data_IF_574159124734
#
_entry.id   IF_574159124734
#
_cell.length_a   1.000
_cell.length_b   1.000
_cell.length_c   1.000
_cell.angle_alpha   90.00
_cell.angle_beta   90.00
_cell.angle_gamma   90.00
#
_symmetry.space_group_name_H-M   'P 1'
#
loop_
_entity.id
_entity.type
_entity.pdbx_description
1 polymer ?
#
# COMPACT_ATOMS: atom_id res chain seq x y z
N UNK A 1 -26.70 -18.19 9.23
CA UNK A 1 -25.31 -17.99 8.41
C UNK A 1 -24.68 -16.91 9.17
N UNK A 2 -23.75 -16.75 9.82
CA UNK A 2 -22.99 -15.94 10.80
C UNK A 2 -21.92 -15.47 9.95
N UNK A 3 -21.73 -14.15 9.82
CA UNK A 3 -21.05 -13.10 9.16
C UNK A 3 -20.12 -12.92 10.35
N UNK A 4 -18.83 -13.60 10.33
CA UNK A 4 -18.02 -13.34 11.25
C UNK A 4 -17.44 -11.43 11.07
N UNK A 5 -17.40 -11.20 12.39
CA UNK A 5 -16.96 -9.75 12.63
C UNK A 5 -15.83 -9.17 12.50
N UNK A 6 -14.84 -8.83 11.98
CA UNK A 6 -13.67 -7.84 11.29
C UNK A 6 -13.13 -7.67 12.98
N UNK A 7 -12.36 -7.92 13.59
CA UNK A 7 -11.23 -7.77 14.42
C UNK A 7 -11.31 -6.30 14.41
N UNK A 8 -11.74 -5.46 14.58
CA UNK A 8 -11.03 -3.77 14.86
C UNK A 8 -10.49 -4.16 16.22
N UNK A 9 -9.08 -3.70 15.80
CA UNK A 9 -8.55 -2.98 17.13
C UNK A 9 -8.68 -3.72 18.59
N UNK A 10 -8.59 -4.61 19.22
CA UNK A 10 -8.89 -4.63 20.93
C UNK A 10 -7.77 -3.67 21.50
N UNK A 11 -8.22 -2.44 21.51
CA UNK A 11 -7.79 -1.90 22.77
C UNK A 11 -8.09 -1.82 24.03
N UNK A 12 -7.26 -2.89 24.93
CA UNK A 12 -7.80 -3.00 26.17
C UNK A 12 -6.70 -2.02 27.05
N UNK A 13 -6.97 -1.04 26.79
CA UNK A 13 -5.87 0.12 27.62
C UNK A 13 -6.49 0.89 29.06
N UNK A 14 -5.76 0.43 30.01
CA UNK A 14 -5.98 0.62 31.09
C UNK A 14 -5.59 2.10 31.29
N UNK A 15 -6.39 3.05 32.28
CA UNK A 15 -6.64 4.71 31.55
C UNK A 15 -5.19 5.14 32.00
N UNK A 16 -4.72 4.68 33.02
CA UNK A 16 -3.04 5.60 33.43
C UNK A 16 -2.42 5.28 32.16
N UNK A 17 -2.26 4.35 31.52
CA UNK A 17 -1.33 3.84 30.57
C UNK A 17 -1.38 4.53 29.50
N UNK A 18 -3.20 4.61 28.94
CA UNK A 18 -3.24 5.15 28.16
C UNK A 18 -3.00 6.82 27.63
N UNK A 19 -3.27 7.26 28.87
CA UNK A 19 -2.70 9.00 29.56
C UNK A 19 -0.88 9.31 29.51
N UNK A 20 -0.50 8.03 29.66
CA UNK A 20 1.35 8.77 29.14
C UNK A 20 1.53 8.61 27.60
N UNK A 21 0.78 7.46 27.44
CA UNK A 21 1.36 7.33 25.90
C UNK A 21 0.70 8.59 24.91
N UNK A 22 -0.46 8.46 25.08
CA UNK A 22 -1.49 10.28 24.31
C UNK A 22 -0.39 11.17 24.90
N UNK A 23 -0.20 11.38 26.00
CA UNK A 23 1.10 12.31 26.19
C UNK A 23 2.60 12.42 25.78
N UNK A 24 2.92 11.68 25.33
CA UNK A 24 4.39 11.06 24.04
C UNK A 24 3.53 11.70 22.70
N UNK A 25 2.28 10.87 22.36
CA UNK A 25 1.67 11.35 20.98
C UNK A 25 1.85 13.04 20.93
N UNK A 26 1.33 13.34 21.81
CA UNK A 26 0.77 14.73 22.10
C UNK A 26 1.81 15.85 21.85
N UNK A 27 3.08 15.45 22.43
CA UNK A 27 4.69 15.70 22.73
C UNK A 27 5.37 15.49 21.32
N UNK A 28 4.98 15.05 20.60
CA UNK A 28 5.66 14.88 18.95
C UNK A 28 6.85 13.72 19.39
N UNK A 29 6.39 13.05 20.35
CA UNK A 29 7.66 11.85 20.95
C UNK A 29 6.68 10.17 20.40
N UNK A 30 6.71 10.48 19.29
CA UNK A 30 5.96 8.85 18.47
C UNK A 30 7.34 7.77 18.71
N UNK A 31 6.75 6.80 19.23
CA UNK A 31 7.72 5.50 19.15
C UNK A 31 7.78 4.81 18.35
N UNK A 32 7.43 5.13 17.39
CA UNK A 32 7.30 4.28 16.03
C UNK A 32 7.63 5.43 15.01
N UNK A 33 8.78 5.31 14.14
CA UNK A 33 8.94 5.86 13.26
C UNK A 33 9.10 5.20 12.08
N UNK A 34 8.69 5.75 10.58
CA UNK A 34 8.39 5.37 9.60
C UNK A 34 10.13 4.95 8.57
N UNK A 35 10.70 4.04 8.45
CA UNK A 35 12.11 3.63 8.70
C UNK A 35 12.11 3.66 6.85
N UNK A 36 11.00 2.93 6.10
CA UNK A 36 10.85 2.68 4.57
C UNK A 36 9.35 3.08 4.46
N UNK A 37 9.32 3.03 3.04
CA UNK A 37 7.45 3.44 1.85
C UNK A 37 7.74 2.69 0.89
N UNK A 38 7.02 1.67 0.38
CA UNK A 38 6.84 1.37 -1.30
C UNK A 38 6.10 1.37 -1.64
N UNK A 39 5.61 1.86 -2.80
CA UNK A 39 4.22 1.74 -3.43
C UNK A 39 4.32 0.83 -4.70
N UNK A 40 3.22 0.13 -4.69
CA UNK A 40 3.46 -0.98 -6.01
C UNK A 40 2.12 -0.60 -6.89
N UNK A 41 1.78 -0.03 -8.28
CA UNK A 41 0.80 -0.02 -8.57
C UNK A 41 0.58 -0.84 -9.53
N UNK A 42 -0.79 -0.80 -9.92
CA UNK A 42 -1.54 -2.40 -10.68
C UNK A 42 -2.19 -1.94 -11.85
N UNK A 43 -1.87 -2.13 -12.96
CA UNK A 43 -2.89 -2.00 -14.30
C UNK A 43 -3.66 -3.17 -14.91
N UNK A 44 -3.97 -2.35 -15.80
CA UNK A 44 -4.85 -3.30 -16.52
C UNK A 44 -4.20 -4.72 -17.52
N UNK A 45 -4.30 -5.78 -16.65
CA UNK A 45 -3.53 -6.73 -17.69
C UNK A 45 -2.60 -7.57 -16.66
N UNK A 46 -2.15 -6.45 -15.82
CA UNK A 46 -1.34 -6.79 -14.35
C UNK A 46 -1.81 -7.60 -13.34
N UNK A 47 -1.87 -9.05 -13.76
CA UNK A 47 -2.41 -9.64 -12.49
C UNK A 47 -2.30 -9.37 -11.06
N UNK A 48 -3.13 -9.46 -10.44
CA UNK A 48 -3.04 -8.66 -9.04
C UNK A 48 -2.58 -10.37 -8.13
N UNK A 49 -1.65 -10.73 -8.89
CA UNK A 49 -1.39 -11.72 -8.28
C UNK A 49 -0.14 -11.79 -6.94
N UNK A 50 -0.46 -10.46 -6.04
CA UNK A 50 -0.08 -10.71 -4.55
C UNK A 50 -1.13 -10.59 -3.85
N UNK A 51 -1.22 -12.14 -3.33
CA UNK A 51 -1.95 -12.67 -2.30
C UNK A 51 -1.15 -11.75 -1.07
N UNK A 52 0.27 -11.61 -1.36
CA UNK A 52 0.90 -10.81 -0.49
C UNK A 52 0.55 -9.71 0.29
N UNK A 53 -0.60 -8.95 -0.67
CA UNK A 53 -1.34 -7.55 -0.18
C UNK A 53 -2.19 -7.50 0.83
N UNK A 54 -2.80 -9.10 1.20
CA UNK A 54 -4.12 -9.69 1.98
C UNK A 54 -3.18 -9.40 3.23
N UNK A 55 -2.05 -10.48 3.43
CA UNK A 55 -1.29 -10.61 4.69
C UNK A 55 -0.73 -9.91 4.84
N UNK A 56 -0.37 -8.79 5.73
CA UNK A 56 0.62 -7.97 6.51
C UNK A 56 1.84 -9.02 7.07
N UNK A 57 1.56 -9.72 7.92
CA UNK A 57 2.26 -10.40 8.92
C UNK A 57 3.25 -11.52 7.95
N UNK A 58 2.84 -11.70 6.92
CA UNK A 58 3.45 -12.70 6.00
C UNK A 58 4.35 -11.50 4.98
N UNK A 59 4.31 -10.37 5.16
CA UNK A 59 5.06 -9.71 3.96
C UNK A 59 6.42 -9.57 5.45
N UNK A 60 5.70 -9.15 6.20
CA UNK A 60 6.56 -8.79 7.54
C UNK A 60 7.67 -10.08 7.95
N UNK A 61 7.21 -11.63 7.79
CA UNK A 61 8.24 -12.54 7.83
C UNK A 61 8.94 -12.63 6.71
N UNK A 62 8.82 -12.37 5.43
CA UNK A 62 9.35 -11.98 3.95
C UNK A 62 10.64 -11.22 4.13
N UNK A 63 10.24 -10.36 4.67
CA UNK A 63 11.28 -8.77 5.42
C UNK A 63 12.52 -9.83 6.10
N UNK A 64 11.41 -10.13 7.13
CA UNK A 64 12.75 -10.82 8.05
C UNK A 64 13.70 -11.69 8.07
N UNK A 65 13.59 -12.56 7.17
CA UNK A 65 14.33 -13.61 6.36
C UNK A 65 15.01 -13.00 5.47
N UNK A 66 15.70 -11.73 4.84
CA UNK A 66 15.82 -11.18 4.21
C UNK A 66 17.36 -10.16 5.16
N UNK A 67 16.57 -10.27 5.95
CA UNK A 67 17.62 -9.29 7.59
C UNK A 67 18.54 -10.01 7.67
N UNK A 68 19.93 -9.06 7.92
CA UNK A 68 21.13 -9.44 8.40
C UNK A 68 20.43 -10.25 9.91
N UNK A 69 21.19 -11.47 10.65
CA UNK A 69 20.85 -11.83 11.62
C UNK A 69 20.48 -11.33 12.91
N UNK A 70 21.70 -10.38 13.33
CA UNK A 70 21.42 -9.53 14.26
C UNK A 70 20.05 -8.40 14.33
N UNK A 71 19.43 -8.40 12.92
CA UNK A 71 18.58 -7.23 12.73
C UNK A 71 16.87 -7.88 12.40
N UNK A 72 17.18 -9.40 12.56
CA UNK A 72 15.50 -10.20 12.39
C UNK A 72 14.76 -10.05 13.46
N UNK A 73 15.48 -9.79 14.77
CA UNK A 73 14.52 -9.43 16.27
C UNK A 73 14.13 -8.49 16.00
N UNK A 74 15.06 -7.25 15.29
CA UNK A 74 14.25 -5.49 15.73
C UNK A 74 12.95 -5.75 16.16
N UNK A 75 12.29 -5.07 17.03
CA UNK A 75 10.98 -4.59 16.73
C UNK A 75 10.32 -3.78 15.37
N UNK A 76 9.64 -4.42 14.39
CA UNK A 76 9.51 -3.82 13.40
C UNK A 76 7.51 -3.88 13.47
N UNK A 77 7.29 -3.21 12.71
CA UNK A 77 5.53 -2.58 12.69
C UNK A 77 5.62 -2.34 11.24
N UNK A 78 4.41 -3.28 10.22
CA UNK A 78 4.04 -3.27 8.76
C UNK A 78 2.78 -2.83 9.03
N UNK A 79 2.47 -1.53 7.82
CA UNK A 79 1.17 -1.12 7.41
C UNK A 79 1.15 -1.85 5.59
N UNK A 80 0.18 -2.46 5.71
CA UNK A 80 -0.23 -2.21 3.97
C UNK A 80 -1.22 -1.96 4.02
N UNK A 81 -1.69 -0.91 3.09
CA UNK A 81 -2.83 0.30 2.39
C UNK A 81 -3.08 -0.22 1.32
N UNK A 82 -4.24 -1.14 0.84
CA UNK A 82 -4.25 -0.70 -0.42
C UNK A 82 -5.50 0.19 -0.46
N UNK A 83 -5.46 1.03 -1.93
CA UNK A 83 -6.11 2.03 -2.54
C UNK A 83 -6.83 1.96 -3.96
N UNK A 84 -8.27 1.36 -4.02
CA UNK A 84 -8.74 1.64 -5.11
C UNK A 84 -8.80 2.61 -5.95
N UNK A 85 -8.22 3.01 -6.94
CA UNK A 85 -8.85 4.22 -7.69
C UNK A 85 -10.30 3.73 -8.26
N UNK A 86 -10.83 3.33 -8.20
CA UNK A 86 -11.47 3.17 -8.90
C UNK A 86 -12.95 2.36 -8.70
N UNK A 87 -14.21 3.08 -8.43
CA UNK A 87 -14.77 2.09 -8.41
C UNK A 87 -15.36 1.80 -9.33
N UNK A 88 -15.36 0.69 -10.09
CA UNK A 88 -15.66 -0.17 -11.16
C UNK A 88 -17.27 0.05 -11.67
N UNK A 89 -17.79 1.30 -11.60
CA UNK A 89 -18.97 1.76 -12.04
C UNK A 89 -18.59 2.12 -13.44
N UNK A 90 -19.76 2.01 -14.22
CA UNK A 90 -19.97 2.64 -15.54
C UNK A 90 -20.44 4.21 -15.50
N UNK A 91 -20.00 4.68 -14.38
CA UNK A 91 -20.39 6.33 -13.82
C UNK A 91 -19.23 6.97 -13.31
N UNK A 92 -18.83 7.94 -14.06
CA UNK A 92 -18.63 9.48 -13.54
C UNK A 92 -18.93 10.47 -14.56
N UNK A 93 -19.84 10.02 -15.38
CA UNK A 93 -20.13 10.88 -16.24
C UNK A 93 -21.17 10.46 -17.42
N UNK A 94 -21.77 9.14 -17.28
CA UNK A 94 -22.84 8.26 -17.92
C UNK A 94 -22.82 8.17 -19.62
N UNK A 95 -21.65 8.63 -19.98
CA UNK A 95 -21.26 8.18 -21.53
C UNK A 95 -21.57 9.58 -22.55
N UNK A 96 -21.05 10.31 -21.31
CA UNK A 96 -21.08 12.35 -21.57
C UNK A 96 -19.52 12.65 -22.35
N UNK A 97 -18.80 11.40 -22.07
CA UNK A 97 -17.01 11.71 -22.37
C UNK A 97 -17.03 11.34 -24.22
N UNK A 98 -16.97 12.69 -24.35
CA UNK A 98 -16.89 11.99 -26.63
C UNK A 98 -15.25 12.53 -26.75
N UNK A 99 -14.50 12.26 -27.40
CA UNK A 99 -13.22 12.73 -28.31
C UNK A 99 -14.17 13.12 -29.94
N UNK A 100 -13.61 14.15 -30.19
CA UNK A 100 -13.33 14.23 -31.93
C UNK A 100 -11.93 14.24 -32.43
N UNK A 101 -11.71 13.52 -33.03
CA UNK A 101 -10.42 13.49 -33.91
C UNK A 101 -11.02 13.95 -35.18
N UNK A 102 -10.89 15.07 -35.61
CA UNK A 102 -10.72 16.09 -37.07
C UNK A 102 -10.96 14.97 -37.83
N UNK A 103 -9.43 14.74 -38.21
CA UNK A 103 -9.42 13.43 -38.95
C UNK A 103 -10.70 12.57 -39.43
N UNK A 104 -11.17 12.20 -38.50
CA UNK A 104 -12.91 11.11 -38.47
C UNK A 104 -13.91 11.96 -39.00
N UNK A 105 -13.72 13.14 -38.07
CA UNK A 105 -15.02 13.88 -38.59
C UNK A 105 -16.46 13.63 -37.91
N UNK A 106 -16.40 12.58 -37.29
CA UNK A 106 -17.84 12.26 -36.20
C UNK A 106 -17.04 12.09 -34.70
N UNK A 107 -18.07 12.53 -33.47
CA UNK A 107 -17.30 12.32 -32.50
C UNK A 107 -17.30 11.10 -31.93
N UNK A 108 -16.60 10.36 -31.21
CA UNK A 108 -16.64 9.22 -30.69
C UNK A 108 -16.61 8.79 -28.86
N UNK A 109 -17.39 8.15 -28.31
CA UNK A 109 -17.55 7.31 -27.35
C UNK A 109 -15.89 7.81 -26.34
N UNK A 110 -15.35 8.44 -25.16
CA UNK A 110 -14.58 7.92 -25.04
C UNK A 110 -14.76 7.20 -23.58
N UNK A 111 -14.28 6.31 -23.38
CA UNK A 111 -13.97 5.30 -21.99
C UNK A 111 -13.18 6.15 -21.05
N UNK A 112 -13.73 6.07 -19.88
CA UNK A 112 -12.71 6.46 -19.14
C UNK A 112 -11.76 5.41 -18.93
N UNK A 113 -11.48 4.00 -19.46
CA UNK A 113 -10.65 3.19 -19.56
C UNK A 113 -9.42 3.78 -20.25
N UNK A 114 -10.06 4.66 -21.75
CA UNK A 114 -9.11 5.55 -22.33
C UNK A 114 -7.93 6.32 -21.81
N UNK A 115 -9.41 7.61 -21.42
CA UNK A 115 -8.38 8.81 -20.57
C UNK A 115 -7.77 8.48 -19.70
N UNK A 116 -7.70 7.57 -18.60
CA UNK A 116 -6.86 6.46 -17.16
C UNK A 116 -5.97 5.60 -17.56
N UNK A 117 -6.13 5.48 -18.77
CA UNK A 117 -4.90 4.11 -19.38
C UNK A 117 -3.78 4.60 -19.22
N UNK A 118 -2.76 5.04 -18.77
CA UNK A 118 -1.58 5.68 -17.92
C UNK A 118 -1.80 5.73 -16.43
N UNK A 119 -3.12 5.49 -16.33
CA UNK A 119 -2.48 5.47 -14.53
C UNK A 119 -2.92 4.33 -13.71
N UNK A 120 -2.31 3.70 -13.13
CA UNK A 120 -2.53 2.41 -12.07
C UNK A 120 -4.37 2.62 -11.73
N UNK A 121 -5.15 1.22 -11.79
CA UNK A 121 -6.07 0.93 -11.47
C UNK A 121 -6.15 0.72 -10.16
N UNK A 122 -5.04 0.05 -9.50
CA UNK A 122 -5.00 0.33 -7.56
C UNK A 122 -3.71 0.08 -7.79
N UNK A 123 -3.56 0.43 -5.85
CA UNK A 123 -2.11 0.80 -5.54
C UNK A 123 -1.98 0.35 -4.53
N UNK A 124 -0.87 -0.11 -4.28
CA UNK A 124 -0.60 -1.04 -2.87
C UNK A 124 0.58 -0.36 -1.96
N UNK A 125 0.18 0.47 -1.05
CA UNK A 125 1.45 1.10 -0.19
C UNK A 125 1.75 0.36 1.20
N UNK A 126 3.04 -0.02 0.93
CA UNK A 126 3.95 -0.63 2.44
C UNK A 126 4.76 0.11 3.19
N UNK A 127 4.59 0.13 4.34
CA UNK A 127 5.05 0.78 5.63
C UNK A 127 5.26 -0.09 6.30
N UNK A 128 7.48 0.33 6.47
CA UNK A 128 7.77 -0.49 7.73
C UNK A 128 7.81 0.87 8.84
N UNK A 129 7.73 0.59 9.77
CA UNK A 129 7.60 0.98 10.97
C UNK A 129 8.68 0.58 12.21
N UNK A 130 9.87 1.35 12.85
CA UNK A 130 10.90 0.78 13.83
C UNK A 130 10.90 1.87 14.70
N UNK A 131 11.73 1.63 15.46
CA UNK A 131 12.12 2.43 16.74
C UNK A 131 12.90 3.82 16.67
N UNK A 132 14.20 3.65 15.70
CA UNK A 132 14.75 4.53 15.06
C UNK A 132 15.14 4.67 13.95
N UNK A 133 16.27 5.74 13.53
CA UNK A 133 16.58 5.34 11.82
C UNK A 133 17.32 4.33 11.63
N UNK A 134 18.35 3.95 12.24
CA UNK A 134 19.73 2.92 12.07
C UNK A 134 19.86 2.02 10.97
N UNK A 135 18.74 1.75 10.63
CA UNK A 135 18.70 0.66 9.66
C UNK A 135 17.64 1.00 8.40
N UNK A 136 17.04 2.20 8.18
CA UNK A 136 16.66 2.28 7.60
C UNK A 136 16.87 1.62 5.92
N UNK A 137 18.07 1.75 5.66
CA UNK A 137 19.02 1.70 4.49
C UNK A 137 18.68 -0.13 4.34
N UNK A 138 18.88 -0.78 5.29
CA UNK A 138 18.42 -1.99 5.42
C UNK A 138 17.40 -2.82 4.91
N UNK A 139 16.52 -2.05 5.98
CA UNK A 139 14.81 -2.24 6.02
C UNK A 139 14.55 -1.48 4.52
N UNK A 140 14.86 -0.99 3.76
CA UNK A 140 14.45 -0.73 2.67
C UNK A 140 14.93 -1.71 1.61
N UNK A 141 16.05 -1.88 1.08
CA UNK A 141 16.50 -3.20 0.56
C UNK A 141 15.98 -4.32 1.16
N UNK A 142 15.73 -4.77 1.88
CA UNK A 142 15.04 -6.04 2.39
C UNK A 142 12.87 -6.02 1.60
N UNK A 143 12.74 -4.57 1.69
CA UNK A 143 11.29 -4.26 1.35
C UNK A 143 11.76 -4.42 -0.52
N UNK A 144 12.40 -3.99 -0.57
CA UNK A 144 12.44 -3.89 -2.38
C UNK A 144 12.94 -5.08 -2.55
N UNK A 145 13.76 -6.05 -1.98
CA UNK A 145 13.67 -7.65 -2.53
C UNK A 145 12.92 -8.33 -2.30
N UNK A 146 12.02 -8.09 -1.54
CA UNK A 146 10.20 -8.73 -0.83
C UNK A 146 9.20 -8.51 -2.56
N UNK A 147 9.51 -7.20 -2.43
CA UNK A 147 8.18 -6.86 -3.44
C UNK A 147 8.89 -6.71 -4.93
N UNK A 148 10.38 -6.61 -5.35
CA UNK A 148 10.86 -7.20 -6.49
C UNK A 148 10.68 -8.15 -7.26
N UNK A 149 10.29 -9.26 -5.95
CA UNK A 149 10.14 -10.60 -6.56
C UNK A 149 8.61 -10.96 -7.29
N UNK A 150 7.94 -9.94 -6.62
CA UNK A 150 6.67 -9.70 -6.98
C UNK A 150 6.31 -8.93 -7.93
N UNK A 151 6.71 -7.97 -8.50
CA UNK A 151 6.93 -6.51 -9.55
C UNK A 151 7.67 -6.92 -10.87
N UNK A 152 7.37 -8.20 -11.63
CA UNK A 152 8.34 -7.61 -13.36
C UNK A 152 7.71 -6.42 -13.88
N UNK A 153 7.95 -5.35 -13.53
CA UNK A 153 7.73 -4.08 -14.28
C UNK A 153 8.44 -3.35 -14.18
N UNK A 154 9.72 -3.28 -14.97
CA UNK A 154 10.89 -2.28 -15.39
C UNK A 154 10.04 -1.46 -16.35
N UNK A 155 9.91 -0.18 -15.39
CA UNK A 155 9.16 1.13 -16.24
C UNK A 155 10.17 2.14 -15.51
N UNK A 156 11.03 2.29 -16.21
CA UNK A 156 11.68 4.04 -15.96
C UNK A 156 10.47 4.97 -16.37
N UNK A 157 10.40 5.28 -15.37
CA UNK A 157 9.65 7.13 -14.60
C UNK A 157 9.37 7.77 -13.17
#
# INVERSE_FOLDING_TARGET
>A
MSVRSQAIFHWTCRAKTCRQRWRLVLARQVTWKRACERTLNFHSGSAERTSITSEPDLVLKRIRERLPADLKNLPLKIDVAKHYHRPSGRLPVGGQNFLLDPAVGTPQELSDDDLFRALPISFCVFRIYSKDHLHDGTLNSALHAVLGEASDAKTNM
#
